data_IF_916248943001
#
_entry.id   IF_916248943001
#
_cell.length_a   1.000
_cell.length_b   1.000
_cell.length_c   1.000
_cell.angle_alpha   90.00
_cell.angle_beta   90.00
_cell.angle_gamma   90.00
#
_symmetry.space_group_name_H-M   'P 1'
#
loop_
_entity.id
_entity.type
_entity.pdbx_description
1 polymer ?
#
# COMPACT_ATOMS: atom_id res chain seq x y z
N UNK A 1 25.53 -7.07 13.36
CA UNK A 1 24.34 -5.84 13.71
C UNK A 1 24.49 -4.63 12.24
N UNK A 2 25.55 -3.74 12.03
CA UNK A 2 25.56 -2.95 10.69
C UNK A 2 25.65 -3.95 9.74
N UNK A 3 26.00 -4.75 9.05
CA UNK A 3 25.97 -5.34 7.81
C UNK A 3 23.99 -6.66 7.36
N UNK A 4 24.05 -6.03 8.48
CA UNK A 4 21.98 -7.03 8.39
C UNK A 4 21.17 -5.30 8.11
N UNK A 5 21.96 -4.04 8.34
CA UNK A 5 20.87 -3.32 8.38
C UNK A 5 21.26 -2.36 6.71
N UNK A 6 23.17 -2.30 6.27
CA UNK A 6 23.37 -2.12 5.26
C UNK A 6 22.57 -2.99 3.66
N UNK A 7 22.25 -4.68 3.94
CA UNK A 7 21.97 -4.85 3.27
C UNK A 7 20.28 -4.81 3.11
N UNK A 8 19.71 -4.45 3.98
CA UNK A 8 18.24 -3.47 3.97
C UNK A 8 18.07 -2.54 3.19
N UNK A 9 19.42 -1.67 3.35
CA UNK A 9 19.09 -0.92 2.19
C UNK A 9 19.67 -0.88 0.58
N UNK A 10 20.44 -1.96 0.70
CA UNK A 10 20.86 -2.37 -0.66
C UNK A 10 20.04 -3.19 -1.17
N UNK A 11 18.76 -3.71 -0.41
CA UNK A 11 18.17 -4.54 -1.49
C UNK A 11 17.14 -3.51 -2.25
N UNK A 12 16.90 -2.74 -2.17
CA UNK A 12 16.23 -0.99 -2.53
C UNK A 12 16.46 -0.79 -3.43
N UNK A 13 17.42 -1.22 -4.53
CA UNK A 13 18.09 -0.93 -5.96
C UNK A 13 17.00 -1.37 -7.21
N UNK A 14 15.87 -1.11 -7.12
CA UNK A 14 14.96 -1.05 -8.52
C UNK A 14 15.09 0.40 -9.06
N UNK A 15 15.41 0.50 -10.22
CA UNK A 15 16.28 1.68 -10.80
C UNK A 15 15.12 2.80 -10.87
N UNK A 16 15.45 4.02 -10.63
CA UNK A 16 14.74 5.30 -10.41
C UNK A 16 14.64 5.65 -9.58
N UNK A 17 15.04 6.84 -8.89
CA UNK A 17 15.31 7.63 -7.46
C UNK A 17 14.07 8.55 -7.69
N UNK A 18 12.71 8.39 -7.41
CA UNK A 18 11.85 8.61 -7.14
C UNK A 18 11.86 8.94 -5.74
N UNK A 19 12.65 9.27 -5.19
CA UNK A 19 12.69 10.10 -4.00
C UNK A 19 12.51 11.01 -3.96
N UNK A 20 12.80 12.04 -5.09
CA UNK A 20 12.79 13.41 -5.07
C UNK A 20 11.19 13.81 -4.79
N UNK A 21 11.39 14.71 -3.45
CA UNK A 21 10.40 15.45 -2.57
C UNK A 21 9.49 16.49 -3.83
N UNK A 22 8.58 15.56 -4.65
CA UNK A 22 7.76 16.14 -5.30
C UNK A 22 7.33 17.16 -4.76
N UNK A 23 7.67 18.74 -5.27
CA UNK A 23 7.02 19.92 -4.54
C UNK A 23 5.56 20.17 -5.43
N UNK A 24 4.13 19.43 -5.18
CA UNK A 24 2.25 19.77 -5.50
C UNK A 24 1.89 20.36 -4.45
N UNK A 25 1.75 21.82 -4.95
CA UNK A 25 0.40 22.09 -4.13
C UNK A 25 -0.69 22.00 -4.24
N UNK A 26 -1.19 20.30 -3.89
CA UNK A 26 -2.04 19.58 -4.53
C UNK A 26 -2.79 18.42 -3.37
N UNK A 27 -3.96 17.93 -3.09
CA UNK A 27 -4.00 16.71 -2.68
C UNK A 27 -4.94 15.72 -3.40
N UNK A 28 -4.41 14.65 -3.15
CA UNK A 28 -5.12 13.71 -3.83
C UNK A 28 -6.67 13.13 -2.82
N UNK A 29 -7.68 13.06 -3.24
CA UNK A 29 -8.73 12.50 -2.86
C UNK A 29 -8.97 10.92 -2.43
N UNK A 30 -8.96 10.26 -1.40
CA UNK A 30 -8.69 9.06 -1.41
C UNK A 30 -10.34 8.65 -1.68
N UNK A 31 -10.35 7.51 -2.50
CA UNK A 31 -11.74 7.17 -2.62
C UNK A 31 -11.69 5.55 -2.57
N UNK A 32 -11.12 4.92 -2.15
CA UNK A 32 -10.50 3.54 -2.25
C UNK A 32 -11.34 2.60 -1.29
N UNK A 33 -11.73 3.09 -0.47
CA UNK A 33 -12.14 2.87 1.11
C UNK A 33 -13.27 1.82 0.24
N UNK A 34 -14.12 2.23 -0.43
CA UNK A 34 -15.71 1.99 -1.06
C UNK A 34 -15.53 1.84 -2.55
N UNK A 35 -14.70 2.23 -3.64
CA UNK A 35 -14.18 2.46 -4.63
C UNK A 35 -13.13 1.46 -5.14
N UNK A 36 -13.25 0.54 -6.25
CA UNK A 36 -12.03 -0.08 -6.81
C UNK A 36 -11.59 0.43 -8.22
N UNK A 37 -12.73 1.57 -8.71
CA UNK A 37 -12.65 2.18 -9.97
C UNK A 37 -13.29 3.57 -9.72
N UNK A 38 -12.77 4.31 -10.61
CA UNK A 38 -12.93 5.90 -10.26
C UNK A 38 -12.95 6.45 -11.60
N UNK A 39 -13.09 7.62 -12.11
CA UNK A 39 -13.05 9.09 -12.90
C UNK A 39 -12.32 10.02 -12.14
N UNK A 40 -11.03 10.28 -12.84
CA UNK A 40 -10.09 11.21 -11.77
C UNK A 40 -9.12 12.39 -12.88
N UNK A 41 -8.91 13.20 -12.76
CA UNK A 41 -8.25 14.09 -13.35
C UNK A 41 -6.79 13.75 -13.13
N UNK A 42 -5.88 14.18 -14.40
CA UNK A 42 -3.96 14.21 -14.50
C UNK A 42 -4.02 15.95 -13.90
N UNK A 43 -3.46 15.36 -12.50
CA UNK A 43 -3.52 16.77 -11.83
C UNK A 43 -1.14 17.21 -12.08
N UNK A 44 -0.28 16.38 -12.21
CA UNK A 44 0.66 15.99 -12.29
C UNK A 44 1.52 14.88 -13.47
N UNK A 45 2.20 14.83 -14.16
CA UNK A 45 3.12 13.90 -14.48
C UNK A 45 5.06 13.98 -14.22
N UNK A 46 5.30 12.95 -13.68
CA UNK A 46 6.91 13.22 -13.79
C UNK A 46 7.69 11.74 -14.97
N UNK A 47 8.89 12.34 -14.66
CA UNK A 47 9.41 11.15 -15.21
C UNK A 47 10.97 11.61 -14.91
N UNK A 48 11.55 10.36 -14.37
CA UNK A 48 13.08 10.41 -13.95
C UNK A 48 12.68 11.52 -12.75
N UNK A 49 12.10 11.62 -12.24
CA UNK A 49 11.81 12.89 -11.17
C UNK A 49 11.72 14.74 -11.06
N UNK A 50 11.35 14.39 -12.92
CA UNK A 50 11.19 15.75 -13.17
C UNK A 50 9.83 16.10 -13.93
N UNK A 51 8.95 17.03 -13.79
CA UNK A 51 7.61 17.60 -14.23
C UNK A 51 7.63 17.41 -15.32
N UNK A 52 6.66 16.62 -16.02
CA UNK A 52 6.28 16.66 -17.26
C UNK A 52 5.57 16.56 -18.22
N UNK A 53 5.27 17.85 -19.24
CA UNK A 53 3.55 17.73 -19.47
C UNK A 53 3.05 16.46 -19.63
N UNK A 54 4.05 15.45 -20.59
CA UNK A 54 3.19 14.33 -21.07
C UNK A 54 3.93 12.60 -21.12
N UNK A 55 3.96 12.01 -21.09
CA UNK A 55 4.50 10.67 -20.92
C UNK A 55 3.95 9.50 -22.23
N UNK A 56 5.28 9.24 -22.93
CA UNK A 56 4.89 8.19 -23.89
C UNK A 56 4.81 7.15 -24.30
N UNK A 57 4.27 6.14 -24.92
CA UNK A 57 4.39 4.49 -24.96
C UNK A 57 5.80 3.88 -24.48
N UNK A 58 5.93 3.22 -23.64
CA UNK A 58 7.49 2.75 -23.36
C UNK A 58 7.96 3.72 -22.19
N UNK A 59 7.46 4.49 -22.07
CA UNK A 59 8.16 5.17 -21.03
C UNK A 59 7.27 5.23 -19.42
N UNK A 60 8.34 5.13 -18.42
CA UNK A 60 8.03 4.85 -16.84
C UNK A 60 8.32 6.21 -16.53
N UNK A 61 7.14 6.32 -15.12
CA UNK A 61 6.62 7.83 -15.02
C UNK A 61 6.21 7.53 -13.54
N UNK A 62 5.71 8.60 -12.97
CA UNK A 62 4.41 8.70 -12.15
C UNK A 62 3.19 9.81 -12.63
N UNK A 63 2.30 8.81 -11.91
CA UNK A 63 0.90 9.92 -12.16
C UNK A 63 0.19 10.27 -11.08
N UNK A 64 0.03 11.77 -10.99
CA UNK A 64 -0.57 12.10 -9.88
C UNK A 64 -2.23 12.29 -10.29
N UNK A 65 -2.96 12.26 -9.36
CA UNK A 65 -4.71 12.44 -9.64
C UNK A 65 -4.75 13.17 -8.46
N UNK A 66 -6.41 14.21 -8.99
CA UNK A 66 -7.00 14.96 -7.81
C UNK A 66 -7.72 13.94 -6.95
N UNK A 67 -8.30 12.72 -7.50
CA UNK A 67 -8.51 11.98 -6.60
C UNK A 67 -8.54 10.03 -7.05
N UNK A 68 -8.18 9.01 -6.48
CA UNK A 68 -7.98 7.78 -6.45
C UNK A 68 -8.58 6.86 -5.37
N UNK A 69 -8.95 5.56 -6.35
CA UNK A 69 -9.38 4.29 -5.31
C UNK A 69 -8.39 3.75 -5.18
N UNK A 70 -6.68 4.01 -5.57
CA UNK A 70 -5.65 2.89 -5.33
C UNK A 70 -5.13 3.56 -3.86
N UNK A 71 -4.78 2.22 -2.93
CA UNK A 71 -4.48 2.29 -1.51
C UNK A 71 -2.77 2.64 -1.95
N UNK A 72 -2.46 3.73 -1.48
CA UNK A 72 -0.93 4.15 -1.20
C UNK A 72 -0.52 3.22 0.39
N UNK A 73 1.00 2.20 -0.41
CA UNK A 73 1.64 1.97 0.78
C UNK A 73 1.95 2.46 2.09
N UNK A 74 1.08 2.21 3.10
CA UNK A 74 1.06 2.34 4.83
C UNK A 74 1.01 1.32 5.49
N UNK A 75 1.72 1.27 6.90
CA UNK A 75 1.09 0.61 7.78
C UNK A 75 2.09 -1.13 7.43
N UNK A 76 3.41 -0.88 6.25
CA UNK A 76 3.35 -2.39 6.35
C UNK A 76 2.62 -3.01 5.18
N UNK A 77 1.51 -2.35 4.79
CA UNK A 77 1.05 -3.07 3.22
C UNK A 77 1.51 -2.58 1.77
N UNK A 78 1.83 -3.08 1.10
CA UNK A 78 2.44 -2.04 -0.49
C UNK A 78 0.82 -1.73 -0.73
N UNK A 79 0.94 -0.81 -2.04
CA UNK A 79 0.61 0.07 -2.67
C UNK A 79 -0.12 -0.43 -3.76
N UNK A 80 -1.32 -0.33 -4.11
CA UNK A 80 -2.06 -0.74 -4.97
C UNK A 80 -1.08 -0.94 -6.76
N UNK A 81 -1.68 -1.87 -7.49
CA UNK A 81 -1.28 -1.74 -8.41
C UNK A 81 -2.75 -2.10 -9.46
N UNK A 82 -2.30 -1.66 -10.63
CA UNK A 82 -3.69 -1.82 -11.59
C UNK A 82 -3.65 -0.75 -12.96
N UNK A 83 -4.96 -0.05 -13.68
CA UNK A 83 -4.27 0.56 -14.33
C UNK A 83 -4.71 2.23 -14.91
N UNK A 84 -4.16 2.74 -14.93
CA UNK A 84 -4.88 4.56 -15.73
C UNK A 84 -5.37 4.70 -17.06
N UNK A 85 -6.34 4.45 -17.46
CA UNK A 85 -7.01 4.65 -18.67
C UNK A 85 -7.48 6.36 -19.40
N UNK A 86 -6.84 6.89 -20.06
CA UNK A 86 -7.55 7.70 -21.25
C UNK A 86 -7.76 7.28 -22.44
N UNK A 87 -8.61 8.17 -23.04
CA UNK A 87 -8.37 8.18 -24.72
C UNK A 87 -7.65 7.87 -25.33
N UNK A 88 -7.07 6.28 -25.67
CA UNK A 88 -5.94 6.17 -27.00
C UNK A 88 -4.50 5.70 -25.86
N UNK A 89 -5.23 5.67 -24.28
CA UNK A 89 -3.69 5.48 -23.62
C UNK A 89 -3.84 4.67 -22.52
N UNK A 90 -2.65 3.55 -21.98
CA UNK A 90 -3.19 2.94 -20.96
C UNK A 90 -1.69 3.04 -20.17
N UNK A 91 -1.81 3.34 -19.08
CA UNK A 91 -0.79 3.04 -18.13
C UNK A 91 -1.25 2.55 -17.00
N UNK A 92 -0.03 1.29 -16.86
CA UNK A 92 0.03 0.17 -16.21
C UNK A 92 0.68 0.81 -14.46
N UNK A 93 -0.25 1.00 -13.45
CA UNK A 93 0.54 1.41 -12.27
C UNK A 93 0.76 -0.25 -11.83
N UNK A 94 2.15 0.24 -10.81
CA UNK A 94 2.60 -1.22 -10.71
C UNK A 94 2.99 -1.10 -8.84
N UNK A 95 2.59 0.38 -8.81
CA UNK A 95 2.75 0.53 -7.16
C UNK A 95 2.01 2.14 -6.71
N UNK A 96 1.40 2.15 -5.78
CA UNK A 96 0.60 3.49 -5.43
C UNK A 96 1.62 3.70 -4.06
N UNK A 97 2.38 4.67 -3.89
CA UNK A 97 2.75 5.83 -2.84
C UNK A 97 2.74 6.31 -2.32
N UNK A 98 2.89 7.34 -0.85
CA UNK A 98 1.98 8.25 -0.24
C UNK A 98 3.43 9.29 -0.11
N UNK A 99 2.69 10.63 -0.11
CA UNK A 99 4.19 11.75 -0.23
C UNK A 99 3.42 12.57 0.86
N UNK A 100 3.84 13.21 1.45
CA UNK A 100 3.44 14.43 2.65
C UNK A 100 1.92 14.33 3.02
N UNK A 101 1.80 12.95 3.07
CA UNK A 101 0.31 12.73 3.69
C UNK A 101 -0.63 12.54 2.84
N UNK A 102 -0.76 13.46 2.01
CA UNK A 102 -2.05 13.90 1.18
C UNK A 102 -2.17 13.53 -0.62
N UNK A 103 -0.68 12.80 -0.96
CA UNK A 103 -0.34 13.00 -2.66
C UNK A 103 -0.18 11.78 -2.49
N UNK A 104 -0.87 11.16 -3.88
CA UNK A 104 -0.79 9.85 -4.15
C UNK A 104 0.07 9.92 -5.23
N UNK A 105 0.82 8.84 -5.50
CA UNK A 105 1.81 9.01 -6.47
C UNK A 105 1.79 7.61 -7.33
N UNK A 106 1.55 7.35 -8.32
CA UNK A 106 0.93 6.03 -9.15
C UNK A 106 2.18 5.70 -9.50
N UNK A 107 3.09 5.24 -9.47
CA UNK A 107 4.64 4.11 -10.15
C UNK A 107 4.11 3.65 -10.90
N UNK A 108 4.23 3.54 -12.21
CA UNK A 108 4.23 2.40 -13.28
C UNK A 108 4.57 2.85 -14.98
N UNK A 109 4.29 2.06 -15.85
CA UNK A 109 4.36 2.75 -17.29
C UNK A 109 3.53 2.93 -18.32
N UNK A 110 3.90 3.59 -19.48
CA UNK A 110 2.75 3.92 -19.94
C UNK A 110 3.06 2.86 -21.08
N UNK A 111 2.22 2.14 -21.22
CA UNK A 111 1.94 1.10 -22.68
C UNK A 111 1.36 1.30 -23.86
N UNK A 112 0.64 1.73 -23.92
CA UNK A 112 -0.10 2.81 -24.94
C UNK A 112 -0.18 3.86 -24.97
N UNK A 113 -0.16 4.96 -25.78
CA UNK A 113 -0.45 6.49 -26.53
C UNK A 113 0.27 7.21 -25.74
N UNK A 114 -0.67 7.91 -25.32
CA UNK A 114 0.43 9.12 -24.68
C UNK A 114 -0.67 9.83 -23.71
N UNK A 115 -0.06 9.90 -22.56
CA UNK A 115 -0.55 11.07 -21.61
C UNK A 115 -0.26 12.11 -21.38
N UNK A 116 -1.19 13.15 -20.94
CA UNK A 116 -1.02 14.61 -20.34
C UNK A 116 -1.91 14.91 -19.49
N UNK A 117 -1.04 16.20 -19.07
CA UNK A 117 -1.63 16.80 -17.36
C UNK A 117 -2.98 17.18 -18.06
N UNK A 118 -3.86 17.38 -17.39
CA UNK A 118 -5.53 18.09 -17.21
C UNK A 118 -6.57 17.00 -18.06
N UNK A 119 -5.71 15.52 -18.47
CA UNK A 119 -6.59 14.74 -19.27
C UNK A 119 -7.71 14.10 -18.00
N UNK A 120 -8.88 13.25 -18.22
CA UNK A 120 -9.57 12.38 -17.39
C UNK A 120 -9.57 11.52 -17.58
N UNK A 121 -9.10 10.54 -16.68
CA UNK A 121 -8.38 9.06 -17.03
C UNK A 121 -10.16 8.55 -15.92
N UNK A 122 -9.72 7.16 -16.98
CA UNK A 122 -10.20 5.64 -15.87
C UNK A 122 -9.40 5.08 -15.13
N UNK A 123 -9.58 4.96 -13.83
CA UNK A 123 -8.56 4.09 -12.94
C UNK A 123 -9.27 3.32 -12.60
N UNK A 124 -8.61 1.84 -11.94
CA UNK A 124 -8.82 0.66 -12.12
C UNK A 124 -7.76 0.03 -11.67
N UNK A 125 -7.88 -0.37 -10.19
CA UNK A 125 -7.33 -1.24 -9.18
C UNK A 125 -7.46 -2.52 -9.59
N UNK A 126 -6.33 -3.74 -9.46
CA UNK A 126 -6.36 -4.76 -9.37
C UNK A 126 -6.97 -5.56 -8.55
N UNK A 127 -8.52 -5.72 -8.52
CA UNK A 127 -9.07 -6.32 -7.49
C UNK A 127 -8.95 -7.92 -6.73
N UNK A 128 -8.21 -8.46 -7.39
CA UNK A 128 -7.51 -9.64 -7.03
C UNK A 128 -6.36 -9.69 -6.59
N UNK A 129 -5.60 -8.63 -6.68
CA UNK A 129 -4.30 -8.48 -5.76
C UNK A 129 -4.72 -7.16 -4.65
N UNK A 130 -5.11 -6.63 -4.56
CA UNK A 130 -6.00 -5.83 -3.27
C UNK A 130 -6.62 -6.71 -2.50
N UNK A 131 -7.54 -7.79 -2.43
CA UNK A 131 -8.24 -8.37 -2.34
C UNK A 131 -7.47 -9.57 -1.21
N UNK A 132 -5.91 -10.22 -1.70
CA UNK A 132 -4.88 -10.58 -1.35
C UNK A 132 -4.43 -10.06 -0.29
N UNK A 133 -4.25 -8.91 -0.44
CA UNK A 133 -3.52 -8.37 0.00
C UNK A 133 -4.33 -8.04 1.30
N UNK A 134 -5.62 -7.37 1.28
CA UNK A 134 -6.67 -7.28 2.79
C UNK A 134 -6.76 -8.34 3.26
N UNK A 135 -6.77 -9.77 2.69
CA UNK A 135 -6.38 -10.78 3.68
C UNK A 135 -5.68 -11.36 4.59
N UNK A 136 -4.28 -10.75 3.81
CA UNK A 136 -3.25 -10.96 4.24
C UNK A 136 -3.00 -9.90 5.59
N UNK A 137 -3.58 -8.62 5.44
CA UNK A 137 -3.88 -7.39 6.42
C UNK A 137 -4.64 -7.66 7.39
N UNK A 138 -5.90 -8.36 7.55
CA UNK A 138 -6.64 -8.94 8.56
C UNK A 138 -6.14 -10.28 9.33
N UNK A 139 -4.92 -10.94 8.51
CA UNK A 139 -4.27 -11.66 9.36
C UNK A 139 -3.23 -11.43 9.80
N UNK A 140 -2.81 -10.27 9.93
CA UNK A 140 -1.75 -9.64 10.57
C UNK A 140 -2.20 -9.07 11.87
N UNK A 141 -3.68 -8.62 11.71
CA UNK A 141 -4.44 -8.03 13.29
C UNK A 141 -4.35 -9.71 14.09
N UNK A 142 -5.07 -10.50 13.63
CA UNK A 142 -5.39 -11.71 14.18
C UNK A 142 -4.18 -12.20 14.75
N UNK A 143 -3.07 -12.18 14.03
CA UNK A 143 -1.87 -12.53 14.64
C UNK A 143 -1.09 -12.13 15.37
N UNK A 144 -1.32 -10.67 15.76
CA UNK A 144 -0.97 -9.73 16.69
C UNK A 144 -1.14 -9.95 17.80
N UNK A 145 -2.83 -9.93 17.80
CA UNK A 145 -4.06 -10.63 19.15
C UNK A 145 -3.48 -11.86 19.34
N UNK A 146 -3.07 -12.77 18.37
CA UNK A 146 -2.66 -14.45 19.20
C UNK A 146 -1.62 -14.11 19.94
N UNK A 147 -0.39 -13.73 18.92
CA UNK A 147 0.93 -13.16 19.75
C UNK A 147 0.82 -13.24 21.10
N UNK A 148 -0.08 -11.33 21.61
CA UNK A 148 -0.50 -11.02 22.67
C UNK A 148 -1.23 -11.85 23.43
N UNK A 149 -1.96 -12.75 23.10
CA UNK A 149 -2.40 -13.89 24.44
C UNK A 149 -1.76 -14.66 24.43
N UNK A 150 -0.74 -15.33 23.62
CA UNK A 150 0.44 -16.66 24.20
C UNK A 150 1.34 -15.83 24.81
N UNK A 151 1.97 -14.79 23.78
CA UNK A 151 3.28 -14.83 24.48
C UNK A 151 3.35 -13.70 25.84
N UNK A 152 2.20 -12.92 25.60
CA UNK A 152 2.22 -11.62 26.56
C UNK A 152 2.23 -10.28 26.15
N UNK A 153 1.35 -9.87 27.28
CA UNK A 153 1.27 -8.44 25.95
C UNK A 153 2.63 -6.82 25.92
N UNK A 154 3.62 -7.92 26.11
CA UNK A 154 4.64 -6.80 25.87
C UNK A 154 5.17 -6.78 23.98
N UNK A 155 4.37 -7.73 23.61
CA UNK A 155 4.75 -8.42 22.17
C UNK A 155 4.39 -6.73 21.77
N UNK A 156 5.14 -6.49 21.10
CA UNK A 156 5.24 -4.83 20.24
C UNK A 156 5.92 -5.03 19.13
N UNK A 157 4.34 -4.55 17.82
CA UNK A 157 5.49 -4.50 16.38
C UNK A 157 6.69 -3.49 16.08
N UNK A 158 7.65 -4.21 15.62
CA UNK A 158 8.75 -3.78 15.00
C UNK A 158 8.63 -3.50 14.10
N UNK A 159 8.03 -4.32 12.78
CA UNK A 159 8.48 -4.18 11.20
C UNK A 159 6.68 -5.10 10.96
N UNK A 160 6.71 -4.91 9.72
CA UNK A 160 5.20 -5.57 8.94
C UNK A 160 5.87 -4.85 7.49
N UNK A 161 5.18 -6.73 7.05
CA UNK A 161 5.19 -6.38 5.53
C UNK A 161 3.86 -7.19 5.25
N UNK A 162 3.36 -6.89 4.41
CA UNK A 162 1.77 -6.72 3.86
C UNK A 162 2.19 -7.18 2.01
N UNK A 163 1.82 -8.03 1.41
CA UNK A 163 1.71 -8.10 0.04
C UNK A 163 0.70 -9.22 -0.57
N UNK A 164 0.52 -9.20 -1.50
CA UNK A 164 -0.21 -10.00 -2.48
C UNK A 164 -0.12 -11.68 -1.91
N UNK A 165 1.29 -12.16 -1.67
CA UNK A 165 1.94 -13.26 -1.62
C UNK A 165 1.64 -13.75 -0.23
N UNK A 166 2.20 -12.92 1.06
CA UNK A 166 2.34 -13.80 2.06
C UNK A 166 2.40 -12.27 3.17
N UNK A 167 2.31 -12.15 4.24
CA UNK A 167 2.53 -11.06 5.55
C UNK A 167 3.65 -11.96 6.57
N UNK A 168 4.75 -10.83 6.88
CA UNK A 168 5.82 -10.85 8.02
C UNK A 168 5.23 -9.77 9.21
N UNK A 169 5.81 -10.37 9.98
CA UNK A 169 5.37 -9.43 11.35
C UNK A 169 6.55 -10.08 12.05
N UNK A 170 6.79 -8.76 11.99
CA UNK A 170 8.83 -8.30 12.90
C UNK A 170 7.91 -7.55 14.38
N UNK A 171 8.42 -8.37 15.94
CA UNK A 171 8.18 -8.27 16.98
C UNK A 171 8.58 -7.74 18.11
N UNK A 172 9.23 -7.75 19.17
CA UNK A 172 9.65 -7.98 20.43
C UNK A 172 9.51 -8.88 20.82
N UNK A 173 10.64 -9.96 21.23
CA UNK A 173 10.41 -11.06 22.48
C UNK A 173 11.92 -11.30 22.75
N UNK A 174 11.32 -12.07 24.16
CA UNK A 174 13.14 -12.68 24.52
C UNK A 174 13.65 -13.94 24.18
N UNK A 175 12.68 -14.40 23.96
CA UNK A 175 13.88 -15.92 23.36
C UNK A 175 12.56 -15.96 21.65
N UNK A 176 13.73 -16.92 21.05
CA UNK A 176 12.55 -17.79 19.97
C UNK A 176 11.63 -18.36 20.62
N UNK A 177 10.20 -18.25 19.25
CA UNK A 177 9.02 -18.60 19.49
C UNK A 177 9.08 -20.10 19.69
N UNK A 178 8.98 -21.47 20.15
CA UNK A 178 8.90 -22.77 20.60
C UNK A 178 7.82 -23.12 19.56
N UNK A 179 8.17 -24.37 18.67
CA UNK A 179 6.84 -24.99 17.87
C UNK A 179 5.80 -25.39 18.65
N UNK A 180 5.38 -25.59 19.83
CA UNK A 180 3.81 -26.03 20.27
C UNK A 180 3.56 -24.31 20.31
N UNK A 181 4.27 -23.27 20.67
CA UNK A 181 3.74 -22.09 20.60
C UNK A 181 3.23 -21.50 19.10
N UNK A 182 4.01 -21.72 18.13
CA UNK A 182 3.48 -21.51 16.99
C UNK A 182 1.99 -22.46 16.44
N UNK A 183 2.28 -23.77 17.37
CA UNK A 183 1.19 -24.61 16.82
C UNK A 183 -0.58 -23.91 17.48
N UNK A 184 -0.03 -23.33 18.63
CA UNK A 184 -0.85 -22.35 19.38
C UNK A 184 -1.67 -21.40 18.40
N UNK A 185 -0.37 -20.51 18.28
CA UNK A 185 -0.74 -19.57 17.46
C UNK A 185 -1.82 -19.45 15.91
N UNK A 186 -1.16 -20.63 15.22
CA UNK A 186 -1.81 -20.77 14.74
C UNK A 186 -2.74 -21.10 14.41
N UNK A 187 -3.38 -22.05 15.34
CA UNK A 187 -5.06 -22.79 16.23
C UNK A 187 -5.82 -21.26 15.95
N UNK A 188 -5.41 -20.47 16.91
CA UNK A 188 -5.84 -19.34 17.56
C UNK A 188 -6.33 -18.58 15.93
N UNK A 189 -5.68 -18.24 15.32
CA UNK A 189 -5.74 -17.50 14.14
C UNK A 189 -6.84 -17.54 13.20
N UNK A 190 -6.70 -19.36 12.85
CA UNK A 190 -7.48 -19.99 12.21
C UNK A 190 -9.22 -20.34 12.76
N UNK A 191 -8.83 -20.13 14.20
CA UNK A 191 -10.45 -20.27 15.31
C UNK A 191 -11.13 -18.74 14.92
N UNK A 192 -10.37 -17.41 14.79
CA UNK A 192 -10.98 -16.51 14.36
C UNK A 192 -11.41 -16.20 13.22
N UNK A 193 -10.48 -17.33 11.93
CA UNK A 193 -11.01 -16.81 10.66
C UNK A 193 -12.29 -17.56 10.42
N UNK A 194 -12.46 -18.50 11.08
CA UNK A 194 -13.84 -19.09 11.22
C UNK A 194 -15.37 -18.70 11.80
N UNK A 195 -14.87 -17.83 12.64
CA UNK A 195 -15.70 -17.09 13.33
C UNK A 195 -16.37 -16.14 12.21
N UNK A 196 -15.89 -15.54 11.62
CA UNK A 196 -15.95 -14.69 10.40
C UNK A 196 -16.47 -13.36 11.00
N UNK A 197 -16.01 -13.08 12.07
CA UNK A 197 -16.40 -11.43 12.74
C UNK A 197 -16.75 -10.48 11.91
N UNK A 198 -17.62 -9.69 11.72
CA UNK A 198 -17.99 -8.34 10.84
C UNK A 198 -16.36 -7.77 11.05
N UNK A 199 -15.95 -6.86 10.26
CA UNK A 199 -15.25 -5.85 10.31
C UNK A 199 -15.23 -4.43 9.29
N UNK A 200 -15.45 -2.94 9.87
CA UNK A 200 -15.56 -2.19 9.70
C UNK A 200 -14.41 -1.08 10.18
N UNK A 201 -14.48 -0.26 9.53
CA UNK A 201 -13.36 1.17 9.61
C UNK A 201 -14.00 2.47 9.92
N UNK A 202 -14.09 3.22 10.45
CA UNK A 202 -14.48 4.59 10.38
C UNK A 202 -13.76 5.65 10.53
N UNK A 203 -14.09 6.81 10.00
CA UNK A 203 -13.34 8.31 10.05
C UNK A 203 -13.59 9.02 11.01
N UNK A 204 -13.05 9.34 11.89
CA UNK A 204 -13.12 9.79 13.47
C UNK A 204 -12.41 10.93 13.84
N UNK A 205 -12.51 11.98 14.38
CA UNK A 205 -11.66 12.56 15.58
C UNK A 205 -10.71 11.80 16.45
N UNK A 206 -9.53 12.07 16.36
CA UNK A 206 -8.59 11.56 17.31
C UNK A 206 -9.64 11.12 18.76
N UNK A 207 -10.02 12.32 19.61
CA UNK A 207 -10.44 11.77 20.85
C UNK A 207 -11.66 11.14 20.85
N UNK A 208 -12.50 11.26 19.68
CA UNK A 208 -13.59 9.83 19.69
C UNK A 208 -12.79 8.71 19.71
N UNK A 209 -11.80 8.58 18.73
CA UNK A 209 -11.19 6.80 18.53
C UNK A 209 -10.33 6.78 19.84
N UNK A 210 -10.32 6.90 20.67
CA UNK A 210 -9.00 7.03 21.84
C UNK A 210 -10.63 6.08 22.87
N UNK A 211 -11.66 7.15 22.81
CA UNK A 211 -12.52 6.47 23.79
C UNK A 211 -13.78 5.15 23.20
N UNK A 212 -13.41 5.22 21.85
CA UNK A 212 -14.62 3.85 21.51
C UNK A 212 -13.96 2.76 22.09
#
# INVERSE_FOLDING_TARGET
MNAQRDRARSASSFGGDYHQDIKLDSQTEFTGYDHLDDTAHIVALYQQGQAVDHLNAGEEGLVVLDKTPFYAESGGQVGDSGQIVVAGAVFEVTDTQKQGGTLFLHKGKLVSGALSTGQTALTTVNAAARKATELNHSATHLLHAALRQTLGEHVTQKGSLVNTERLRFDFSHFEPVTDEQIAVLERLVNEQIRLNNPVSAQVMAKDDAVKA
#
